data_IF_559865883633
#
_entry.id   IF_559865883633
#
_cell.length_a   1.000
_cell.length_b   1.000
_cell.length_c   1.000
_cell.angle_alpha   90.00
_cell.angle_beta   90.00
_cell.angle_gamma   90.00
#
_symmetry.space_group_name_H-M   'P 1'
#
loop_
_entity.id
_entity.type
_entity.pdbx_description
1 polymer ?
#
# COMPACT_ATOMS: atom_id res chain seq x y z
N UNK A 1 -4.25 -22.95 -45.03
CA UNK A 1 -3.53 -22.25 -44.44
C UNK A 1 -4.27 -20.73 -44.42
N UNK A 2 -4.69 -20.05 -43.28
CA UNK A 2 -4.58 -18.31 -43.20
C UNK A 2 -5.93 -18.19 -41.70
N UNK A 3 -4.66 -18.31 -40.71
CA UNK A 3 -5.02 -17.78 -39.10
C UNK A 3 -4.60 -16.80 -39.36
N UNK A 4 -5.78 -15.91 -39.97
CA UNK A 4 -5.81 -14.35 -39.67
C UNK A 4 -6.17 -14.14 -38.18
N UNK A 5 -5.28 -13.81 -37.90
CA UNK A 5 -5.33 -12.52 -36.73
C UNK A 5 -6.66 -12.60 -35.50
N UNK A 6 -6.82 -12.95 -35.02
CA UNK A 6 -7.33 -12.63 -33.58
C UNK A 6 -6.76 -11.73 -32.77
N UNK A 7 -7.13 -10.23 -32.82
CA UNK A 7 -6.95 -8.96 -32.23
C UNK A 7 -7.62 -9.35 -31.33
N UNK A 8 -7.23 -9.42 -30.22
CA UNK A 8 -7.83 -9.34 -28.89
C UNK A 8 -7.89 -7.97 -28.50
N UNK A 9 -9.17 -7.34 -28.69
CA UNK A 9 -9.25 -6.09 -28.63
C UNK A 9 -9.61 -5.77 -27.04
N UNK A 10 -8.60 -5.27 -26.27
CA UNK A 10 -8.73 -5.21 -24.60
C UNK A 10 -9.89 -4.22 -24.87
N UNK A 11 -10.84 -4.51 -23.92
CA UNK A 11 -11.74 -3.74 -23.64
C UNK A 11 -11.46 -3.31 -22.09
N UNK A 12 -11.45 -2.00 -22.20
CA UNK A 12 -11.14 -1.50 -20.40
C UNK A 12 -12.41 -1.27 -19.59
N UNK A 13 -12.57 -1.65 -18.58
CA UNK A 13 -13.40 -1.66 -17.22
C UNK A 13 -12.98 -0.24 -16.21
N UNK A 14 -13.57 0.94 -17.16
CA UNK A 14 -12.58 2.14 -15.74
C UNK A 14 -13.72 2.74 -15.14
N UNK A 15 -15.25 2.38 -15.60
CA UNK A 15 -16.15 2.76 -13.83
C UNK A 15 -16.01 2.28 -12.91
N UNK A 16 -15.90 2.65 -11.91
CA UNK A 16 -16.63 1.62 -10.68
C UNK A 16 -17.98 1.29 -10.50
N UNK A 17 -18.34 0.35 -10.26
CA UNK A 17 -20.09 0.66 -10.22
C UNK A 17 -20.38 1.38 -8.53
N UNK A 18 -19.40 1.67 -7.34
CA UNK A 18 -19.75 2.44 -6.88
C UNK A 18 -19.30 3.72 -6.76
N UNK A 19 -18.82 4.29 -7.74
CA UNK A 19 -18.28 5.86 -8.01
C UNK A 19 -17.02 5.63 -6.91
N UNK A 20 -16.35 4.99 -6.58
CA UNK A 20 -15.14 5.18 -5.71
C UNK A 20 -13.95 5.58 -6.75
N UNK A 21 -13.49 6.53 -6.03
CA UNK A 21 -12.27 7.62 -6.99
C UNK A 21 -11.03 6.70 -6.72
N UNK A 22 -10.06 6.80 -7.80
CA UNK A 22 -8.68 6.49 -7.60
C UNK A 22 -7.75 7.33 -5.97
N UNK A 23 -6.79 7.15 -5.78
CA UNK A 23 -6.44 7.13 -4.31
C UNK A 23 -5.85 8.32 -5.05
N UNK A 24 -5.44 9.71 -4.29
CA UNK A 24 -4.23 10.46 -4.05
C UNK A 24 -2.66 10.13 -4.10
N UNK A 25 -2.04 10.26 -5.38
CA UNK A 25 -0.23 9.64 -4.94
C UNK A 25 0.09 10.73 -4.63
N UNK A 26 1.62 10.71 -3.80
CA UNK A 26 2.20 11.63 -3.09
C UNK A 26 3.64 11.36 -3.25
N UNK A 27 4.66 11.73 -3.41
CA UNK A 27 6.38 11.37 -3.40
C UNK A 27 6.78 11.99 -2.51
N UNK A 28 7.35 11.98 -1.42
CA UNK A 28 8.22 12.24 -0.01
C UNK A 28 9.63 12.46 -0.09
N UNK A 29 10.40 12.66 -0.11
CA UNK A 29 11.85 12.07 -0.09
C UNK A 29 12.15 11.25 1.82
N UNK A 30 13.36 10.51 1.57
CA UNK A 30 13.53 9.29 2.45
C UNK A 30 14.05 9.84 3.58
N UNK A 31 14.23 11.20 3.63
CA UNK A 31 15.40 11.03 4.68
C UNK A 31 14.78 10.82 6.12
N UNK A 32 13.50 11.14 6.77
CA UNK A 32 12.39 11.56 7.33
C UNK A 32 11.40 10.00 7.58
N UNK A 33 11.75 9.34 6.08
CA UNK A 33 10.65 8.54 5.64
C UNK A 33 9.48 7.81 6.76
N UNK A 34 10.48 7.43 8.55
CA UNK A 34 9.54 6.19 9.45
C UNK A 34 8.57 7.50 9.98
N UNK A 35 9.59 8.52 10.40
CA UNK A 35 8.66 9.45 10.97
C UNK A 35 7.46 10.08 10.49
N UNK A 36 7.21 10.02 9.42
CA UNK A 36 6.43 10.90 8.74
C UNK A 36 5.32 9.54 8.37
N UNK A 37 5.57 8.73 8.32
CA UNK A 37 4.91 7.56 8.18
C UNK A 37 4.10 7.42 9.36
N UNK A 38 5.01 7.33 10.43
CA UNK A 38 4.17 7.30 12.22
C UNK A 38 3.00 8.35 12.47
N UNK A 39 3.90 9.50 11.46
CA UNK A 39 2.51 10.72 11.75
C UNK A 39 1.38 10.72 11.30
N UNK A 40 1.92 10.54 9.78
CA UNK A 40 0.40 9.63 9.08
C UNK A 40 -0.35 8.55 9.42
N UNK A 41 0.41 7.51 9.64
CA UNK A 41 -0.63 6.29 10.51
C UNK A 41 -1.61 7.00 12.04
N UNK A 42 -0.70 7.75 12.36
CA UNK A 42 -1.52 8.71 13.62
C UNK A 42 -2.67 9.38 13.36
N UNK A 43 -2.63 10.21 12.28
CA UNK A 43 -3.70 10.92 12.06
C UNK A 43 -4.58 9.66 10.93
N UNK A 44 -4.16 8.54 10.33
CA UNK A 44 -5.76 8.15 10.00
C UNK A 44 -6.51 7.09 11.17
N UNK A 45 -5.58 6.67 11.96
CA UNK A 45 -6.14 6.04 13.40
C UNK A 45 -7.39 6.77 13.92
N UNK A 46 -6.58 8.22 14.01
CA UNK A 46 -7.53 8.96 14.68
C UNK A 46 -9.17 8.92 14.63
N UNK A 47 -9.19 8.87 13.09
CA UNK A 47 -10.23 8.66 12.20
C UNK A 47 -10.89 7.13 12.17
N UNK A 48 -10.39 6.16 12.59
CA UNK A 48 -10.75 4.77 12.58
C UNK A 48 -10.55 4.15 11.33
N UNK A 49 -9.36 5.02 10.28
CA UNK A 49 -9.05 4.44 9.14
C UNK A 49 -8.01 3.79 9.70
N UNK A 50 -7.48 2.75 8.35
CA UNK A 50 -6.20 1.70 8.34
C UNK A 50 -4.89 1.96 7.24
N UNK A 51 -3.91 1.64 7.69
CA UNK A 51 -2.56 1.97 6.72
C UNK A 51 -2.37 0.67 6.56
N UNK A 52 -1.99 0.53 5.08
CA UNK A 52 -1.25 -0.56 4.25
C UNK A 52 0.46 0.04 4.40
N UNK A 53 1.11 -0.65 4.75
CA UNK A 53 3.06 -0.18 4.18
C UNK A 53 3.50 -1.42 3.67
N UNK A 54 4.05 -1.47 2.46
CA UNK A 54 4.77 -2.52 1.73
C UNK A 54 6.11 -1.92 1.92
N UNK A 55 7.52 -2.91 2.08
CA UNK A 55 8.99 -2.91 2.19
C UNK A 55 9.06 -4.00 1.17
N UNK A 56 10.37 -3.16 0.85
CA UNK A 56 11.10 -3.97 -0.38
C UNK A 56 11.85 -5.47 0.65
N UNK A 57 12.12 -5.39 1.65
CA UNK A 57 12.86 -6.53 2.30
C UNK A 57 12.22 -7.06 3.48
N UNK A 58 12.13 -8.22 3.75
CA UNK A 58 11.30 -8.98 4.78
C UNK A 58 11.96 -8.46 6.34
N UNK A 59 12.91 -7.94 6.11
CA UNK A 59 14.15 -7.75 7.14
C UNK A 59 13.62 -6.22 7.47
N UNK A 60 13.51 -5.49 6.66
CA UNK A 60 12.95 -3.88 6.56
C UNK A 60 11.77 -4.00 7.07
N UNK A 61 11.10 -5.13 7.09
CA UNK A 61 9.15 -5.21 7.47
C UNK A 61 9.44 -5.88 8.63
N UNK A 62 9.84 -6.55 9.13
CA UNK A 62 10.65 -6.97 11.10
C UNK A 62 10.46 -5.61 11.21
N UNK A 63 11.78 -5.10 11.17
CA UNK A 63 12.45 -3.62 11.84
C UNK A 63 11.28 -2.86 11.77
N UNK A 64 10.69 -2.16 11.19
CA UNK A 64 9.46 -1.42 10.79
C UNK A 64 8.68 -1.65 12.03
N UNK A 65 8.05 -2.81 12.00
CA UNK A 65 7.03 -3.50 12.97
C UNK A 65 7.50 -3.50 14.22
N UNK A 66 8.75 -3.74 14.79
CA UNK A 66 9.04 -3.51 15.97
C UNK A 66 9.29 -2.31 16.42
N UNK A 67 9.68 -1.03 15.49
CA UNK A 67 9.61 0.11 15.74
C UNK A 67 8.51 0.83 16.03
N UNK A 68 7.38 0.27 15.18
CA UNK A 68 5.95 0.52 15.25
C UNK A 68 4.93 0.17 16.57
N UNK A 69 5.41 -1.37 16.76
CA UNK A 69 5.48 -1.54 18.22
C UNK A 69 5.99 -0.67 19.68
N UNK A 70 6.97 -0.23 19.53
CA UNK A 70 7.63 0.32 20.52
C UNK A 70 7.47 1.68 20.84
N UNK A 71 6.69 2.32 19.71
CA UNK A 71 5.96 3.52 19.82
C UNK A 71 4.61 3.54 20.52
N UNK A 72 3.78 2.66 20.68
CA UNK A 72 2.91 2.07 20.73
C UNK A 72 1.67 1.76 19.44
N UNK A 73 2.09 1.38 18.49
CA UNK A 73 0.71 1.49 17.41
C UNK A 73 0.67 -0.17 17.55
N UNK A 74 -0.64 -0.12 17.06
CA UNK A 74 -1.06 -1.32 16.65
C UNK A 74 -0.97 -1.63 15.45
N UNK A 75 0.04 -2.84 14.90
CA UNK A 75 0.56 -3.20 14.08
C UNK A 75 0.58 -4.60 13.91
N UNK A 76 0.81 -5.83 12.84
CA UNK A 76 0.90 -6.90 12.47
C UNK A 76 1.97 -6.96 11.09
N UNK A 77 2.87 -7.61 11.39
CA UNK A 77 3.35 -7.86 10.01
C UNK A 77 2.85 -9.03 9.01
N UNK A 78 2.55 -8.67 7.88
CA UNK A 78 2.12 -10.09 7.38
C UNK A 78 3.41 -11.17 6.49
N UNK A 79 3.56 -12.06 7.06
CA UNK A 79 4.42 -12.67 6.50
C UNK A 79 3.91 -13.30 5.39
N UNK A 80 4.87 -13.62 4.40
CA UNK A 80 4.79 -14.29 3.00
C UNK A 80 5.01 -15.53 3.49
N UNK A 81 4.30 -16.47 2.70
CA UNK A 81 4.83 -17.96 2.76
C UNK A 81 5.11 -18.22 1.55
N UNK A 82 6.33 -18.61 1.37
CA UNK A 82 6.68 -19.37 0.01
C UNK A 82 6.97 -20.76 0.55
#
# INVERSE_FOLDING_TARGET
MSWKNLVIEVVDQVVRPTGLLDPIIEVRPVATQVDDLLSEIRQRAAINERVLVTTLTKRMAEDLTEYLEEHGERVRYLQLRY
#
